data_IF_421173470356
#
_entry.id   IF_421173470356
#
_cell.length_a   1.000
_cell.length_b   1.000
_cell.length_c   1.000
_cell.angle_alpha   90.00
_cell.angle_beta   90.00
_cell.angle_gamma   90.00
#
_symmetry.space_group_name_H-M   'P 1'
#
loop_
_entity.id
_entity.type
_entity.pdbx_description
1 polymer ?
#
# COMPACT_ATOMS: atom_id res chain seq x y z
N UNK A 1 -7.83 7.74 16.89
CA UNK A 1 -6.19 6.64 16.93
C UNK A 1 -5.78 6.94 15.06
N UNK A 2 -4.44 6.81 14.67
CA UNK A 2 -3.53 7.16 14.18
C UNK A 2 -3.09 5.98 12.88
N UNK A 3 -3.67 6.34 11.94
CA UNK A 3 -3.69 5.31 10.86
C UNK A 3 -2.93 6.26 9.32
N UNK A 4 -3.10 4.74 8.99
CA UNK A 4 -1.98 5.61 7.31
C UNK A 4 -2.74 4.38 6.02
N UNK A 5 -3.19 5.59 5.00
CA UNK A 5 -3.82 5.39 3.72
C UNK A 5 -2.57 4.99 2.68
N UNK A 6 -2.97 3.81 2.47
CA UNK A 6 -1.67 3.45 1.44
C UNK A 6 -2.77 3.65 -0.01
N UNK A 7 -2.47 4.50 -0.90
CA UNK A 7 -3.16 5.11 -2.45
C UNK A 7 -2.04 3.91 -3.36
N UNK A 8 -2.56 3.43 -4.46
CA UNK A 8 -1.55 2.98 -4.98
C UNK A 8 -1.79 3.44 -6.92
N UNK A 9 -0.98 3.74 -7.53
CA UNK A 9 -1.02 3.89 -9.00
C UNK A 9 -1.20 5.28 -9.13
N UNK A 10 -0.88 6.22 -7.99
CA UNK A 10 -1.32 7.86 -8.51
C UNK A 10 0.20 8.11 -8.58
N UNK A 11 0.07 9.40 -9.59
CA UNK A 11 1.59 9.93 -10.07
C UNK A 11 2.47 9.46 -10.72
N UNK A 12 2.04 8.19 -11.02
CA UNK A 12 3.14 7.19 -11.74
C UNK A 12 3.32 7.31 -13.56
N UNK A 13 2.72 8.46 -13.97
CA UNK A 13 1.94 9.03 -15.34
C UNK A 13 1.71 10.39 -15.48
N UNK A 14 1.33 11.12 -16.65
CA UNK A 14 0.18 11.82 -16.71
C UNK A 14 -1.10 11.57 -16.81
N UNK A 15 -1.76 10.56 -16.76
CA UNK A 15 -3.16 10.10 -16.04
C UNK A 15 -3.14 9.93 -15.34
N UNK A 16 -2.55 9.68 -14.08
CA UNK A 16 -2.71 9.64 -12.80
C UNK A 16 -2.55 10.20 -11.64
N UNK A 17 -2.46 11.86 -12.53
CA UNK A 17 -1.93 13.22 -11.41
C UNK A 17 -2.91 13.22 -10.65
N UNK A 18 -2.70 13.21 -9.05
CA UNK A 18 -3.15 13.19 -7.77
C UNK A 18 -2.34 14.47 -6.87
N UNK A 19 -2.60 15.69 -6.85
CA UNK A 19 -2.45 16.80 -6.37
C UNK A 19 -2.37 16.44 -4.72
N UNK A 20 -1.41 16.36 -4.08
CA UNK A 20 -1.27 16.13 -2.53
C UNK A 20 -1.86 16.76 -2.03
N UNK A 21 -1.91 17.99 -2.15
CA UNK A 21 -3.25 19.60 -1.43
C UNK A 21 -4.50 18.72 -1.41
N UNK A 22 -4.63 18.66 -2.66
CA UNK A 22 -6.23 17.87 -2.86
C UNK A 22 -6.37 16.72 -1.98
N UNK A 23 -5.57 16.06 -1.96
CA UNK A 23 -5.49 14.49 -1.57
C UNK A 23 -5.77 14.87 0.20
N UNK A 24 -5.18 15.77 0.44
CA UNK A 24 -4.94 16.46 1.88
C UNK A 24 -6.79 16.52 2.41
N UNK A 25 -7.16 17.60 1.54
CA UNK A 25 -8.61 18.22 1.81
C UNK A 25 -9.84 17.01 1.81
N UNK A 26 -9.23 16.33 0.72
CA UNK A 26 -10.36 15.46 0.83
C UNK A 26 -10.72 14.27 2.00
N UNK A 27 -9.38 14.11 2.52
CA UNK A 27 -9.41 13.35 3.87
C UNK A 27 -9.88 14.08 4.79
N UNK A 28 -9.55 15.44 4.75
CA UNK A 28 -9.96 16.19 6.01
C UNK A 28 -11.46 16.51 6.05
N UNK A 29 -12.34 16.64 4.52
CA UNK A 29 -13.74 16.72 4.23
C UNK A 29 -14.39 15.60 4.57
N UNK A 30 -13.37 14.48 4.71
CA UNK A 30 -13.97 12.96 5.22
C UNK A 30 -14.21 12.99 7.15
N UNK A 31 -13.53 13.54 7.67
CA UNK A 31 -13.73 13.80 9.02
C UNK A 31 -12.05 13.37 9.45
N UNK A 32 -11.26 13.15 8.68
CA UNK A 32 -9.56 13.10 9.74
C UNK A 32 -9.71 14.21 9.77
N UNK A 33 -8.24 14.16 10.88
CA UNK A 33 -7.76 15.46 11.03
C UNK A 33 -5.70 14.55 11.32
N UNK A 34 -5.30 15.65 11.60
CA UNK A 34 -4.29 15.71 11.41
C UNK A 34 -2.97 14.61 10.42
N UNK A 35 -4.04 15.73 9.34
CA UNK A 35 -3.63 15.03 7.31
C UNK A 35 -2.13 15.16 6.85
N UNK A 36 -1.37 14.11 6.92
CA UNK A 36 -0.38 14.64 6.78
C UNK A 36 0.58 13.67 4.91
N UNK A 37 0.50 13.99 4.44
CA UNK A 37 0.87 13.21 3.06
C UNK A 37 2.49 12.61 2.70
N UNK A 38 3.02 11.30 2.80
CA UNK A 38 4.38 11.75 2.77
C UNK A 38 4.93 11.19 1.12
N UNK A 39 5.58 12.26 0.88
CA UNK A 39 6.42 12.11 -0.83
C UNK A 39 4.89 12.48 -1.79
N UNK A 40 4.96 12.13 -2.81
CA UNK A 40 3.69 11.81 -3.70
C UNK A 40 3.27 10.34 -4.40
N UNK A 41 3.56 9.61 -3.63
CA UNK A 41 3.32 8.16 -3.86
C UNK A 41 2.07 7.74 -3.79
N UNK A 42 1.26 8.31 -2.57
CA UNK A 42 -0.39 7.91 -1.96
C UNK A 42 -0.13 7.63 -0.74
N UNK A 43 0.81 8.26 -0.15
CA UNK A 43 1.20 7.64 1.73
C UNK A 43 0.44 8.95 2.27
N UNK A 44 -0.85 8.39 3.11
CA UNK A 44 -1.35 9.49 4.23
C UNK A 44 -1.76 9.13 5.09
N UNK A 45 -1.30 9.95 6.34
CA UNK A 45 -1.52 9.64 7.59
C UNK A 45 -2.19 10.45 8.12
N UNK A 46 -2.69 9.92 9.03
CA UNK A 46 -4.38 10.43 9.73
C UNK A 46 -4.71 10.13 11.04
N UNK A 47 -5.41 10.67 11.88
CA UNK A 47 -5.96 10.69 13.18
C UNK A 47 -7.69 10.89 12.80
N UNK A 48 -8.35 9.64 13.47
CA UNK A 48 -9.72 9.45 12.95
C UNK A 48 -10.39 8.33 12.17
N UNK A 49 -11.66 7.80 11.27
CA UNK A 49 -11.76 6.88 10.92
C UNK A 49 -12.45 8.00 9.81
N UNK A 50 -12.24 7.27 8.58
CA UNK A 50 -12.96 7.49 6.82
C UNK A 50 -13.65 6.25 6.47
N UNK A 51 -14.26 6.69 5.48
CA UNK A 51 -14.82 5.56 5.09
C UNK A 51 -14.43 5.70 3.90
N UNK A 52 -13.37 4.51 3.50
CA UNK A 52 -12.64 4.24 2.20
C UNK A 52 -13.18 4.16 0.70
N UNK A 53 -14.78 3.09 0.95
CA UNK A 53 -15.65 3.70 -0.70
C UNK A 53 -16.06 5.11 -0.95
N UNK A 54 -16.53 5.85 0.52
CA UNK A 54 -16.89 7.31 0.03
C UNK A 54 -15.64 7.55 -0.45
N UNK A 55 -14.54 7.84 0.32
CA UNK A 55 -13.28 8.59 -0.17
C UNK A 55 -12.74 8.55 -1.44
N UNK A 56 -12.91 7.10 -2.15
CA UNK A 56 -12.39 6.42 -3.02
C UNK A 56 -13.08 7.52 -4.05
N UNK A 57 -14.72 7.80 -4.15
CA UNK A 57 -15.39 8.30 -4.99
C UNK A 57 -14.99 9.77 -4.81
N UNK A 58 -14.98 10.24 -4.12
CA UNK A 58 -14.79 11.86 -3.90
C UNK A 58 -13.27 11.77 -4.30
N UNK A 59 -12.34 11.28 -4.40
CA UNK A 59 -11.04 11.06 -4.84
C UNK A 59 -10.90 11.58 -6.61
N UNK A 60 -11.74 10.14 -6.92
CA UNK A 60 -12.51 9.78 -8.31
C UNK A 60 -13.18 11.35 -9.20
N UNK A 61 -14.07 11.39 -8.21
CA UNK A 61 -14.62 12.80 -8.53
C UNK A 61 -13.93 14.23 -8.49
N UNK A 62 -13.09 14.61 -7.97
CA UNK A 62 -12.43 15.58 -8.03
C UNK A 62 -10.63 15.58 -8.42
N UNK A 63 -10.51 14.24 -9.30
CA UNK A 63 -8.57 14.32 -9.76
C UNK A 63 -9.00 13.54 -10.95
N UNK A 64 -10.37 12.93 -11.76
CA UNK A 64 -10.41 11.60 -12.67
C UNK A 64 -9.97 10.34 -12.28
N UNK A 65 -8.82 10.37 -10.97
CA UNK A 65 -8.18 9.19 -11.52
C UNK A 65 -8.70 7.70 -10.62
N UNK A 66 -9.09 6.78 -10.87
CA UNK A 66 -9.23 5.47 -10.53
C UNK A 66 -8.38 4.90 -9.54
N UNK A 67 -8.03 4.40 -8.53
CA UNK A 67 -6.96 4.29 -7.96
C UNK A 67 -7.78 2.95 -6.58
N UNK A 68 -6.78 2.34 -6.14
CA UNK A 68 -7.08 1.58 -4.85
C UNK A 68 -6.23 2.11 -3.41
N UNK A 69 -7.12 1.86 -2.84
CA UNK A 69 -6.50 2.50 -1.11
C UNK A 69 -6.95 1.32 -0.53
N UNK A 70 -6.07 1.09 0.57
CA UNK A 70 -5.89 0.30 1.91
C UNK A 70 -5.78 1.38 3.00
N UNK A 71 -6.33 0.66 4.32
CA UNK A 71 -6.48 1.62 5.30
C UNK A 71 -5.84 0.44 6.76
N UNK A 72 -4.52 1.30 7.10
CA UNK A 72 -3.93 0.23 8.13
C UNK A 72 -3.34 0.81 9.15
N UNK A 73 -3.98 0.40 10.33
CA UNK A 73 -3.61 1.01 11.39
C UNK A 73 -2.43 1.33 11.88
N UNK A 74 -2.27 2.38 12.92
CA UNK A 74 -0.61 2.49 13.10
C UNK A 74 -0.42 1.19 13.71
N UNK A 75 -0.93 0.86 14.75
CA UNK A 75 -0.68 -0.39 15.61
C UNK A 75 -0.26 -1.66 14.58
N UNK A 76 -0.78 -1.73 13.37
CA UNK A 76 -1.22 -2.77 12.62
C UNK A 76 0.08 -2.74 11.52
N UNK A 77 0.25 -1.40 11.48
CA UNK A 77 1.67 -1.04 10.78
C UNK A 77 2.91 -1.20 11.28
N UNK A 78 2.85 -1.08 12.45
CA UNK A 78 4.06 -1.47 13.44
C UNK A 78 4.08 -3.00 13.59
N UNK A 79 3.36 -3.96 13.53
CA UNK A 79 3.31 -5.55 13.37
C UNK A 79 3.71 -5.55 12.24
N UNK A 80 3.46 -5.23 11.09
CA UNK A 80 3.97 -5.55 9.92
C UNK A 80 5.39 -5.20 9.52
N UNK A 81 5.82 -4.28 10.12
CA UNK A 81 7.46 -3.81 9.96
C UNK A 81 8.42 -4.63 10.84
N UNK A 82 7.64 -4.96 12.02
CA UNK A 82 8.08 -5.39 13.19
C UNK A 82 8.51 -7.50 12.41
N UNK A 83 7.20 -7.79 11.79
CA UNK A 83 7.28 -9.32 11.34
C UNK A 83 7.97 -9.83 10.57
N UNK A 84 8.86 -8.73 9.31
CA UNK A 84 9.64 -8.45 8.42
C UNK A 84 10.77 -9.58 8.48
N UNK A 85 10.39 -11.03 7.88
CA UNK A 85 11.82 -12.24 8.24
C UNK A 85 13.38 -11.67 7.90
N UNK A 86 13.50 -11.07 6.56
CA UNK A 86 14.63 -10.86 6.19
C UNK A 86 15.08 -9.29 6.44
N UNK A 87 16.73 -9.81 6.21
CA UNK A 87 17.77 -8.49 6.47
C UNK A 87 18.39 -8.54 4.89
N UNK A 88 19.18 -7.46 4.75
CA UNK A 88 19.47 -6.61 3.22
C UNK A 88 19.53 -5.28 2.97
N UNK A 89 19.54 -5.33 1.80
CA UNK A 89 19.53 -3.79 1.06
C UNK A 89 17.49 -3.57 1.04
N UNK A 90 17.74 -2.76 1.87
CA UNK A 90 15.88 -2.21 2.37
C UNK A 90 15.34 -1.90 0.92
N UNK A 91 16.29 -1.50 -0.37
CA UNK A 91 15.62 -0.94 -1.62
C UNK A 91 15.05 -2.45 -2.52
N UNK A 92 15.51 -3.56 -1.75
CA UNK A 92 15.14 -5.37 -2.31
C UNK A 92 13.79 -5.84 -1.47
N UNK A 93 13.64 -5.56 -0.34
CA UNK A 93 12.78 -5.37 0.50
C UNK A 93 11.23 -4.69 0.04
N UNK A 94 10.05 -6.09 0.25
CA UNK A 94 9.23 -5.27 -0.20
C UNK A 94 8.15 -6.05 0.60
N UNK A 95 7.07 -4.95 1.36
CA UNK A 95 5.85 -5.62 1.94
C UNK A 95 4.79 -5.26 0.91
N UNK A 96 4.18 -6.61 0.12
CA UNK A 96 3.13 -6.19 -0.37
C UNK A 96 1.39 -6.34 0.88
N UNK A 97 0.95 -5.22 1.34
CA UNK A 97 -0.46 -5.04 2.44
C UNK A 97 -1.46 -5.57 1.65
N UNK A 98 -1.97 -6.78 2.26
CA UNK A 98 -2.68 -7.53 1.97
C UNK A 98 -4.03 -8.14 3.00
N UNK A 99 -5.06 -7.26 2.94
CA UNK A 99 -5.77 -7.40 4.23
C UNK A 99 -6.50 -9.03 4.66
N UNK A 100 -6.31 -9.79 3.30
CA UNK A 100 -6.44 -11.29 3.31
C UNK A 100 -5.54 -12.24 2.78
N UNK A 101 -4.51 -12.39 3.23
CA UNK A 101 -3.47 -13.08 3.15
C UNK A 101 -4.05 -14.54 2.33
N UNK A 102 -4.15 -14.82 1.14
CA UNK A 102 -4.68 -16.52 0.69
C UNK A 102 -3.60 -17.37 1.48
N UNK A 103 -3.97 -18.55 1.37
CA UNK A 103 -3.72 -19.66 1.81
C UNK A 103 -3.08 -20.41 0.60
N UNK A 104 -2.04 -20.05 0.20
CA UNK A 104 -1.40 -20.40 -1.08
C UNK A 104 -0.05 -21.33 -1.02
N UNK A 105 0.36 -22.58 -1.69
CA UNK A 105 1.69 -22.51 -1.30
C UNK A 105 2.27 -21.97 -2.53
N UNK A 106 3.76 -21.87 -2.10
CA UNK A 106 4.79 -20.60 -3.05
C UNK A 106 5.54 -21.63 -3.62
N UNK A 107 5.82 -21.35 -4.77
CA UNK A 107 6.54 -21.93 -5.79
C UNK A 107 8.04 -21.11 -5.66
N UNK A 108 9.28 -22.45 -5.85
CA UNK A 108 10.58 -21.95 -5.98
C UNK A 108 10.80 -20.96 -6.52
N UNK A 109 11.29 -19.65 -5.91
CA UNK A 109 11.50 -18.51 -7.10
C UNK A 109 12.83 -18.14 -6.68
N UNK A 110 13.93 -18.71 -6.31
CA UNK A 110 15.30 -19.23 -5.68
C UNK A 110 16.00 -17.72 -7.09
N UNK A 111 16.40 -16.80 -6.79
CA UNK A 111 17.18 -16.40 -5.10
C UNK A 111 15.89 -15.47 -4.73
N UNK A 112 14.86 -15.48 -5.07
CA UNK A 112 14.08 -14.69 -4.41
C UNK A 112 13.50 -15.37 -2.90
N UNK A 113 13.07 -14.37 -1.56
CA UNK A 113 12.13 -15.04 -0.60
C UNK A 113 11.02 -14.47 -0.24
N UNK A 114 10.15 -15.55 -0.32
CA UNK A 114 8.65 -15.33 0.04
C UNK A 114 8.12 -15.45 1.14
N UNK A 115 7.58 -15.00 2.49
CA UNK A 115 7.05 -15.20 3.56
C UNK A 115 5.21 -14.88 3.36
N UNK A 116 4.67 -15.43 3.43
CA UNK A 116 2.95 -15.25 3.61
C UNK A 116 2.89 -15.07 5.08
N UNK A 117 2.64 -14.00 5.91
CA UNK A 117 1.94 -13.23 7.21
C UNK A 117 0.31 -13.52 7.50
N UNK A 118 -0.11 -12.56 8.01
CA UNK A 118 -1.54 -12.82 8.03
C UNK A 118 -2.31 -11.54 7.49
N UNK A 119 -1.55 -10.32 7.56
CA UNK A 119 -2.01 -9.06 7.12
C UNK A 119 -1.63 -8.78 5.83
N UNK A 120 0.18 -9.38 5.58
CA UNK A 120 1.28 -8.61 4.20
C UNK A 120 1.27 -9.82 3.64
N UNK A 121 2.38 -10.12 2.74
CA UNK A 121 3.57 -10.68 2.13
C UNK A 121 4.77 -9.69 2.13
N UNK A 122 5.73 -10.73 2.95
CA UNK A 122 7.04 -10.00 2.79
C UNK A 122 7.96 -10.96 1.49
N UNK A 123 8.98 -9.82 1.18
CA UNK A 123 9.65 -10.46 -0.10
C UNK A 123 11.20 -10.17 -0.10
N UNK A 124 12.08 -10.64 -0.19
CA UNK A 124 13.94 -10.65 -0.56
C UNK A 124 13.57 -10.80 -1.88
N UNK A 125 14.03 -9.88 -2.78
CA UNK A 125 13.90 -9.71 -4.45
C UNK A 125 15.11 -8.99 -4.75
N UNK A 126 16.21 -9.87 -4.59
CA UNK A 126 17.67 -9.12 -4.78
C UNK A 126 17.69 -8.37 -6.42
N UNK A 127 17.08 -9.08 -7.42
CA UNK A 127 16.80 -8.60 -8.64
C UNK A 127 16.31 -7.04 -9.05
N UNK A 128 15.22 -7.25 -7.73
CA UNK A 128 14.40 -5.70 -7.96
C UNK A 128 13.07 -6.40 -8.20
N UNK A 129 12.36 -5.38 -7.91
CA UNK A 129 10.63 -5.96 -8.20
C UNK A 129 10.47 -6.04 -9.32
N UNK A 130 11.14 -5.39 -10.44
CA UNK A 130 10.55 -5.43 -12.19
C UNK A 130 11.34 -6.66 -12.71
N UNK A 131 12.33 -7.63 -11.41
CA UNK A 131 12.42 -8.58 -12.69
C UNK A 131 11.71 -9.96 -11.94
N UNK A 132 10.60 -9.89 -10.91
CA UNK A 132 10.47 -10.71 -10.16
C UNK A 132 9.60 -11.84 -10.64
N UNK A 133 9.76 -13.37 -10.14
CA UNK A 133 9.16 -14.28 -10.97
C UNK A 133 8.12 -14.45 -10.66
N UNK A 134 7.66 -13.96 -9.63
CA UNK A 134 6.25 -13.87 -9.26
C UNK A 134 5.68 -12.95 -9.80
N UNK A 135 4.96 -13.17 -11.28
CA UNK A 135 4.14 -11.97 -11.85
C UNK A 135 2.66 -12.26 -10.72
N UNK A 136 2.10 -10.81 -11.65
CA UNK A 136 0.85 -10.32 -10.77
C UNK A 136 -0.30 -11.63 -10.87
N UNK A 137 0.15 -12.69 -11.71
CA UNK A 137 -1.04 -13.48 -12.33
C UNK A 137 -1.02 -14.80 -11.44
N UNK A 138 -0.47 -15.29 -10.64
CA UNK A 138 -0.12 -16.00 -9.22
C UNK A 138 -1.03 -15.19 -7.94
N UNK A 139 -0.85 -13.92 -8.06
CA UNK A 139 -1.74 -13.60 -6.83
C UNK A 139 -3.28 -13.36 -7.20
N UNK A 140 -3.63 -13.54 -8.58
CA UNK A 140 -4.88 -13.71 -8.95
C UNK A 140 -5.66 -14.88 -8.78
N UNK A 141 -5.38 -15.66 -8.55
CA UNK A 141 -6.07 -17.19 -8.16
C UNK A 141 -7.32 -17.04 -7.56
#
# INVERSE_FOLDING_TARGET
>A
MRSVALLRGINVGPTTKVPMAILRSLFEAAGATDVVTVLNSGNVVFSGSVDAPLLLEAIRSATGVNTHLIIVSGEQLRRIAAAFPYDGDESRLVVAFMPTVPAVELPDVSPELISLGDEAVYQSLPDGISNTKLTPAFWKQ
#
